data_IF_345444526046
#
_entry.id   IF_345444526046
#
_cell.length_a   1.000
_cell.length_b   1.000
_cell.length_c   1.000
_cell.angle_alpha   90.00
_cell.angle_beta   90.00
_cell.angle_gamma   90.00
#
_symmetry.space_group_name_H-M   'P 1'
#
loop_
_entity.id
_entity.type
_entity.pdbx_description
1 polymer ?
#
# COMPACT_ATOMS: atom_id res chain seq x y z
N UNK A 1 -5.56 2.58 -32.11
CA UNK A 1 -5.59 3.19 -31.06
C UNK A 1 -5.38 2.96 -29.85
N UNK A 2 -4.20 2.67 -29.28
CA UNK A 2 -3.62 1.71 -28.29
C UNK A 2 -4.10 2.43 -26.92
N UNK A 3 -5.37 1.75 -26.11
CA UNK A 3 -5.91 1.23 -24.72
C UNK A 3 -4.46 2.25 -23.81
N UNK A 4 -4.65 3.49 -23.52
CA UNK A 4 -3.41 3.35 -22.40
C UNK A 4 -3.88 2.93 -20.97
N UNK A 5 -3.87 1.98 -20.33
CA UNK A 5 -4.28 1.16 -19.42
C UNK A 5 -4.17 2.27 -18.30
N UNK A 6 -4.85 2.71 -17.27
CA UNK A 6 -4.52 3.84 -16.43
C UNK A 6 -3.89 2.55 -14.97
N UNK A 7 -2.78 2.58 -14.57
CA UNK A 7 -2.24 2.10 -13.15
C UNK A 7 -2.25 2.96 -11.77
N UNK A 8 -3.04 2.34 -11.02
CA UNK A 8 -2.99 2.82 -9.57
C UNK A 8 -1.99 2.22 -8.67
N UNK A 9 -1.45 2.88 -7.96
CA UNK A 9 -0.34 2.34 -6.94
C UNK A 9 -0.89 2.73 -5.93
N UNK A 10 -0.66 1.16 -5.35
CA UNK A 10 -0.75 1.06 -3.57
C UNK A 10 0.15 1.04 -3.08
N UNK A 11 0.04 1.20 -1.60
CA UNK A 11 1.34 0.92 -0.61
C UNK A 11 0.46 0.16 0.85
N UNK A 12 1.10 -1.22 0.64
CA UNK A 12 0.53 -2.04 2.24
C UNK A 12 1.50 -1.73 3.03
N UNK A 13 0.67 -1.06 4.43
CA UNK A 13 1.25 -1.09 5.59
C UNK A 13 0.94 -2.38 6.73
N UNK A 14 2.35 -2.67 7.02
CA UNK A 14 1.72 -4.06 7.91
C UNK A 14 2.65 -3.98 9.56
N UNK A 15 1.57 -4.34 10.63
CA UNK A 15 1.96 -4.13 12.05
C UNK A 15 3.13 -5.45 12.12
N UNK A 16 4.45 -5.43 12.45
CA UNK A 16 5.41 -6.26 12.17
C UNK A 16 5.18 -7.41 13.79
N UNK A 17 4.41 -7.24 14.71
CA UNK A 17 3.74 -7.44 15.63
C UNK A 17 2.29 -8.56 15.68
N UNK A 18 1.61 -7.84 15.05
CA UNK A 18 0.26 -8.62 14.84
C UNK A 18 0.10 -8.80 13.68
N UNK A 19 0.93 -8.92 12.60
CA UNK A 19 0.12 -8.93 11.08
C UNK A 19 -1.02 -8.64 10.24
N UNK A 20 -1.08 -6.96 11.28
CA UNK A 20 -2.38 -6.41 10.63
C UNK A 20 -2.06 -5.65 9.37
N UNK A 21 -2.15 -5.82 8.40
CA UNK A 21 -2.17 -4.93 6.94
C UNK A 21 -3.39 -4.20 6.46
N UNK A 22 -2.92 -2.89 6.28
CA UNK A 22 -3.39 -1.35 5.48
C UNK A 22 -3.43 -1.26 4.31
N UNK A 23 -4.31 -1.37 3.10
CA UNK A 23 -3.99 -0.53 2.03
C UNK A 23 -4.25 0.75 1.85
N UNK A 24 -3.64 1.43 1.29
CA UNK A 24 -3.49 2.66 1.07
C UNK A 24 -3.62 2.57 -0.69
N UNK A 25 -3.29 3.98 -1.39
CA UNK A 25 -2.60 4.90 -2.34
C UNK A 25 -1.44 4.88 -2.28
N UNK A 26 -0.66 5.21 -3.32
CA UNK A 26 0.99 5.45 -2.62
C UNK A 26 0.75 6.68 -2.81
N UNK A 27 1.67 7.27 -1.85
CA UNK A 27 2.34 9.06 -1.78
C UNK A 27 3.34 9.39 -1.87
N UNK A 28 3.71 10.44 -2.46
CA UNK A 28 5.42 10.63 -2.76
C UNK A 28 5.75 10.70 -1.82
N UNK A 29 7.08 10.21 -1.67
CA UNK A 29 7.97 9.50 -0.64
C UNK A 29 7.38 8.21 0.09
N UNK A 30 6.60 6.91 -0.37
CA UNK A 30 6.62 5.98 1.09
C UNK A 30 7.85 5.34 0.10
N UNK A 31 8.02 4.35 0.79
CA UNK A 31 9.58 3.73 0.48
C UNK A 31 9.17 2.37 1.28
N UNK A 32 9.50 1.05 1.00
CA UNK A 32 9.39 -0.12 1.55
C UNK A 32 10.65 0.11 2.47
N UNK A 33 9.88 -0.27 4.05
CA UNK A 33 10.16 -0.19 5.44
C UNK A 33 10.40 1.18 5.79
N UNK A 34 9.67 1.63 5.26
CA UNK A 34 9.23 3.20 6.02
C UNK A 34 8.48 2.85 7.08
N UNK A 35 8.24 3.87 8.00
CA UNK A 35 7.25 3.89 9.36
C UNK A 35 6.22 4.74 9.03
N UNK A 36 5.21 3.87 9.42
CA UNK A 36 3.78 3.80 9.32
C UNK A 36 3.26 4.66 10.29
N UNK A 37 1.65 4.38 10.41
CA UNK A 37 1.09 4.83 11.53
C UNK A 37 1.08 4.20 12.60
N UNK A 38 0.05 4.04 13.98
CA UNK A 38 0.17 3.15 15.14
C UNK A 38 -0.63 2.54 14.69
N UNK A 39 -1.00 0.66 15.05
CA UNK A 39 -1.50 -0.13 14.53
C UNK A 39 -2.88 0.19 15.33
N UNK A 40 -3.70 0.05 14.77
CA UNK A 40 -4.91 0.40 15.88
C UNK A 40 -5.75 -0.84 15.81
N UNK A 41 -4.62 -1.99 16.04
CA UNK A 41 -5.05 -3.62 17.48
C UNK A 41 -3.79 -3.06 18.09
N UNK A 42 -2.87 -3.23 18.13
CA UNK A 42 -1.58 -3.62 19.06
C UNK A 42 -1.08 -2.06 19.53
N UNK A 43 -1.22 -0.85 19.15
CA UNK A 43 -0.44 0.74 19.09
C UNK A 43 0.86 0.61 19.16
N UNK A 44 1.69 -0.60 18.13
CA UNK A 44 2.37 -0.78 17.91
C UNK A 44 2.94 0.30 16.66
N UNK A 45 4.24 0.83 16.12
CA UNK A 45 4.70 1.26 15.22
C UNK A 45 4.33 0.17 14.03
N UNK A 46 3.36 1.10 12.28
CA UNK A 46 3.37 -0.24 11.08
C UNK A 46 4.66 0.12 10.54
N UNK A 47 4.78 -0.48 9.62
CA UNK A 47 5.84 -0.20 8.49
C UNK A 47 5.42 -0.54 7.16
N UNK A 48 6.04 0.33 5.93
CA UNK A 48 5.19 0.00 4.76
C UNK A 48 5.97 -1.47 4.22
N UNK A 49 4.96 -2.56 4.11
CA UNK A 49 5.91 -3.56 3.33
C UNK A 49 5.74 -4.03 2.09
N UNK A 50 5.35 -3.63 1.62
CA UNK A 50 4.46 -3.73 0.16
C UNK A 50 4.45 -2.44 -0.74
N UNK A 51 4.75 -2.07 -2.08
CA UNK A 51 3.93 -0.82 -3.12
C UNK A 51 4.57 -1.66 -4.29
N UNK A 52 2.61 -1.55 -4.93
CA UNK A 52 2.86 -2.04 -6.30
C UNK A 52 1.71 -1.49 -6.89
N UNK A 53 1.60 -1.94 -8.66
CA UNK A 53 0.45 -0.95 -8.93
C UNK A 53 -0.92 -1.87 -9.75
N UNK A 54 -1.75 -1.91 -9.52
CA UNK A 54 -3.09 -2.55 -10.40
C UNK A 54 -3.36 -1.93 -11.17
N UNK A 55 -3.61 -2.40 -12.26
CA UNK A 55 -4.62 -1.62 -13.03
C UNK A 55 -6.08 -1.32 -12.97
N UNK A 56 -6.37 0.05 -13.04
CA UNK A 56 -7.73 -0.33 -13.22
C UNK A 56 -8.46 -1.34 -14.34
N UNK A 57 -9.26 -2.20 -13.89
CA UNK A 57 -10.08 -2.93 -14.52
C UNK A 57 -9.83 -2.66 -15.80
N UNK A 58 -9.77 -3.46 -16.90
CA UNK A 58 -10.21 -3.73 -18.32
C UNK A 58 -12.04 -3.64 -18.29
N UNK A 59 -12.50 -2.52 -18.75
CA UNK A 59 -13.77 -3.14 -18.93
C UNK A 59 -14.68 -4.19 -19.06
N UNK A 60 -15.29 -5.28 -18.67
CA UNK A 60 -15.56 -6.03 -19.41
C UNK A 60 -16.40 -6.44 -19.71
#
# INVERSE_FOLDING_TARGET
MEKKVKYTVFTIEECPVCGQKTKREFQPGDYVTKDGAKCTKCGNQTRISLIYAETAKPPK
#
